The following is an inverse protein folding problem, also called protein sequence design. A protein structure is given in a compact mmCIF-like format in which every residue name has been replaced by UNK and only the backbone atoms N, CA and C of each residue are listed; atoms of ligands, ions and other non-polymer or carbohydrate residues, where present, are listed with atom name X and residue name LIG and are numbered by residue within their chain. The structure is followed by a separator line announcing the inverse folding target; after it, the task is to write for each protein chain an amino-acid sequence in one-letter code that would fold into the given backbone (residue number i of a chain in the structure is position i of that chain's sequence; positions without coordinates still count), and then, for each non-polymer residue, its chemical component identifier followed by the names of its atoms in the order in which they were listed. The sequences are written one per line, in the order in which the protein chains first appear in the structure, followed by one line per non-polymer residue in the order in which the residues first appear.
data_IF_436932501913
#
_entry.id   IF_436932501913
#
_cell.length_a   1.000
_cell.length_b   1.000
_cell.length_c   1.000
_cell.angle_alpha   90.00
_cell.angle_beta   90.00
_cell.angle_gamma   90.00
#
_symmetry.space_group_name_H-M   'P 1'
#
loop_
_entity.id
_entity.type
_entity.pdbx_description
1 polymer ?
#
# COMPACT_ATOMS: atom_id res chain seq x y z
N UNK A 1 20.63 -8.80 8.53
CA UNK A 1 20.44 -10.35 8.10
C UNK A 1 19.16 -9.85 8.08
N UNK A 2 18.28 -10.40 6.81
CA UNK A 2 16.98 -9.99 6.40
C UNK A 2 15.90 -10.98 6.99
N UNK A 3 14.87 -10.71 7.78
CA UNK A 3 14.02 -11.98 8.18
C UNK A 3 12.32 -11.51 7.74
N UNK A 4 11.43 -12.26 6.96
CA UNK A 4 10.43 -12.10 6.87
C UNK A 4 9.77 -10.55 6.64
N UNK A 5 11.25 -10.03 5.12
CA UNK A 5 10.57 -8.89 4.56
C UNK A 5 11.39 -7.70 5.24
N UNK A 6 11.84 -7.74 6.47
CA UNK A 6 12.64 -6.91 7.29
C UNK A 6 14.22 -7.03 7.34
N UNK A 7 14.76 -5.93 7.51
CA UNK A 7 16.02 -5.74 7.85
C UNK A 7 16.38 -5.80 9.56
N UNK A 8 16.83 -6.36 10.42
CA UNK A 8 16.80 -6.61 11.63
C UNK A 8 18.67 -6.08 12.33
N UNK A 9 18.35 -4.67 12.60
CA UNK A 9 19.60 -4.53 13.21
C UNK A 9 19.46 -4.14 14.58
N UNK A 10 20.57 -3.73 15.45
CA UNK A 10 21.13 -3.14 16.87
C UNK A 10 20.58 -1.93 16.82
N UNK A 11 20.19 -1.30 16.27
CA UNK A 11 19.39 0.24 15.79
C UNK A 11 17.58 -0.20 15.62
N UNK A 12 17.34 -1.06 15.23
CA UNK A 12 15.93 -1.66 15.07
C UNK A 12 15.45 -2.20 13.92
N UNK A 13 14.04 -2.54 13.05
CA UNK A 13 13.50 -2.99 12.69
C UNK A 13 13.23 -2.17 11.42
N UNK A 14 13.39 -2.47 10.47
CA UNK A 14 13.99 -1.53 8.76
C UNK A 14 12.74 -2.25 8.17
N UNK A 15 11.78 -2.21 7.49
CA UNK A 15 11.40 -2.54 6.28
C UNK A 15 12.44 -2.94 5.33
N UNK A 16 12.28 -3.69 4.59
CA UNK A 16 13.63 -3.99 3.07
C UNK A 16 12.94 -3.50 1.90
N UNK A 17 13.87 -2.57 1.88
CA UNK A 17 13.73 -1.15 0.79
C UNK A 17 12.89 -2.18 -0.40
N UNK A 18 13.33 -3.31 -0.95
CA UNK A 18 12.72 -4.18 -1.89
C UNK A 18 11.62 -4.22 -2.20
N UNK A 19 10.81 -4.44 -0.96
CA UNK A 19 9.23 -4.77 -0.50
C UNK A 19 8.75 -3.09 -0.71
N UNK A 20 9.02 -2.08 -0.07
CA UNK A 20 8.47 -0.76 -0.72
C UNK A 20 8.49 -0.73 -1.82
N UNK A 21 9.25 -0.78 -2.52
CA UNK A 21 9.46 -0.45 -4.11
C UNK A 21 8.55 -1.32 -4.91
N UNK A 22 8.37 -2.55 -4.47
CA UNK A 22 7.45 -3.71 -4.98
C UNK A 22 5.87 -2.76 -4.47
N UNK A 23 5.78 -2.23 -3.88
CA UNK A 23 4.52 -1.76 -3.78
C UNK A 23 4.00 -0.06 -4.17
N UNK A 24 5.31 0.67 -4.50
CA UNK A 24 5.67 1.54 -5.26
C UNK A 24 5.15 1.63 -6.43
N UNK A 25 5.84 0.73 -7.33
CA UNK A 25 5.42 0.17 -8.44
C UNK A 25 4.29 -0.46 -9.03
N UNK A 26 4.11 -0.63 -8.25
CA UNK A 26 2.80 -1.13 -8.25
C UNK A 26 1.43 -1.06 -9.28
N UNK A 27 1.46 -1.96 -9.84
CA UNK A 27 0.27 -1.51 -11.53
C UNK A 27 -1.31 -1.08 -11.10
N UNK A 28 -1.36 0.03 -11.87
CA UNK A 28 -3.05 0.57 -11.17
C UNK A 28 -3.68 -0.64 -11.71
N UNK A 29 -4.58 -0.87 -9.79
CA UNK A 29 -5.80 -1.51 -9.64
C UNK A 29 -6.80 -1.72 -11.07
N UNK A 30 -7.67 -2.98 -11.82
CA UNK A 30 -8.44 -2.27 -13.36
C UNK A 30 -9.62 -2.74 -11.87
N UNK A 31 -9.70 -3.62 -10.95
CA UNK A 31 -10.64 -4.25 -10.68
C UNK A 31 -11.19 -4.38 -8.99
N UNK A 32 -11.71 -4.27 -8.39
CA UNK A 32 -12.28 -4.26 -6.86
C UNK A 32 -11.42 -5.29 -6.25
N UNK A 33 -11.80 -6.82 -6.60
CA UNK A 33 -10.68 -7.88 -6.13
C UNK A 33 -9.01 -7.20 -6.05
N UNK A 34 -8.77 -6.87 -7.08
CA UNK A 34 -7.24 -6.48 -7.30
C UNK A 34 -6.74 -5.39 -6.48
N UNK A 35 -7.47 -4.36 -6.00
CA UNK A 35 -8.07 -3.30 -4.62
C UNK A 35 -7.85 -4.24 -3.28
N UNK A 36 -8.64 -4.96 -3.69
CA UNK A 36 -8.35 -5.75 -1.82
C UNK A 36 -7.14 -6.27 -2.11
N UNK A 37 -6.45 -7.21 -2.70
CA UNK A 37 -5.10 -7.31 -2.51
C UNK A 37 -4.13 -6.19 -2.42
N UNK A 38 -4.18 -5.78 -2.91
CA UNK A 38 -3.50 -4.47 -2.72
C UNK A 38 -3.48 -3.91 -1.51
N UNK A 39 -4.68 -3.35 -1.01
CA UNK A 39 -5.15 -3.36 0.70
C UNK A 39 -4.35 -4.11 1.14
N UNK A 40 -4.70 -5.07 1.12
CA UNK A 40 -4.13 -6.42 2.14
C UNK A 40 -2.85 -6.48 2.13
N UNK A 41 -2.24 -6.42 1.13
CA UNK A 41 -0.58 -6.19 1.14
C UNK A 41 0.47 -5.05 1.82
N UNK A 42 -0.36 -3.95 1.55
CA UNK A 42 0.16 -2.98 1.83
C UNK A 42 0.17 -2.32 3.15
N UNK A 43 -1.48 -2.85 4.07
CA UNK A 43 -1.46 -2.96 5.18
C UNK A 43 -0.69 -3.48 6.05
N UNK A 44 0.44 -4.56 5.62
CA UNK A 44 1.88 -5.17 6.43
C UNK A 44 2.24 -4.05 6.85
N UNK A 45 2.75 -3.21 6.17
CA UNK A 45 3.55 -2.39 6.01
C UNK A 45 3.17 -0.54 6.25
N UNK A 46 2.51 -0.82 6.61
CA UNK A 46 1.31 0.43 7.30
C UNK A 46 2.06 1.25 8.08
N UNK A 47 2.48 0.45 8.99
CA UNK A 47 3.32 1.20 10.02
C UNK A 47 4.65 2.17 9.64
N UNK A 48 5.72 1.86 8.49
CA UNK A 48 6.30 2.77 8.11
C UNK A 48 5.83 3.62 7.06
N UNK A 49 4.99 3.37 6.28
CA UNK A 49 4.10 4.59 5.44
C UNK A 49 3.60 5.87 6.33
N UNK A 50 3.55 7.20 5.91
CA UNK A 50 3.38 8.48 7.13
C UNK A 50 2.29 8.63 5.91
N UNK A 51 0.77 8.73 7.23
CA UNK A 51 -0.16 9.12 6.38
C UNK A 51 -1.14 8.14 5.58
N UNK A 52 -0.78 6.60 5.64
CA UNK A 52 -1.45 5.16 4.95
C UNK A 52 -2.77 5.14 4.71
N UNK A 53 -3.72 5.61 6.14
CA UNK A 53 -4.65 5.30 6.11
C UNK A 53 -5.83 6.61 5.35
N UNK A 54 -5.13 7.72 5.38
CA UNK A 54 -5.91 8.56 4.36
C UNK A 54 -5.70 8.73 3.08
N UNK A 55 -4.03 7.92 2.72
CA UNK A 55 -3.92 7.66 1.37
C UNK A 55 -4.96 6.52 0.93
N UNK A 56 -5.41 5.46 1.80
CA UNK A 56 -5.97 4.39 1.09
C UNK A 56 -7.64 4.45 1.36
N UNK A 57 -8.03 5.55 2.10
CA UNK A 57 -9.42 5.93 2.04
C UNK A 57 -10.38 5.84 0.90
N UNK A 58 -9.78 6.42 -0.10
CA UNK A 58 -10.51 6.52 -1.71
C UNK A 58 -10.60 5.28 -2.32
N UNK A 59 -9.26 3.89 -1.90
CA UNK A 59 -9.38 3.14 -2.67
C UNK A 59 -10.68 1.48 -1.64
N UNK A 60 -10.21 1.97 -0.17
CA UNK A 60 -11.25 1.47 0.46
C UNK A 60 -13.00 1.48 0.50
N UNK A 61 -13.07 2.74 -0.13
CA UNK A 61 -13.83 2.96 -0.55
C UNK A 61 -14.75 2.63 -1.85
N UNK A 62 -13.90 1.99 -3.15
CA UNK A 62 -14.19 1.33 -3.91
C UNK A 62 -14.38 -0.36 -3.72
N UNK A 63 -13.91 -0.87 -2.15
CA UNK A 63 -14.22 -2.05 -2.13
C UNK A 63 -15.62 -2.49 -1.09
N UNK A 64 -16.36 -1.31 -1.46
CA UNK A 64 -17.62 -1.12 -0.78
C UNK A 64 -19.23 -2.60 -1.45
N UNK A 65 -19.38 -2.74 -0.39
CA UNK A 65 -20.82 -3.23 -1.14
C UNK A 65 -21.76 -2.07 -2.09
N UNK A 66 -22.02 -2.50 -2.93
CA UNK A 66 -22.72 -2.22 -4.59
C UNK A 66 -22.65 -0.82 -4.42
N UNK A 67 -21.25 -0.92 -4.46
CA UNK A 67 -20.23 0.56 -5.46
C UNK A 67 -19.71 -0.07 -6.34
N UNK A 68 -20.32 1.13 -7.50
CA UNK A 68 -19.63 0.72 -8.98
C UNK A 68 -18.33 0.80 -9.02
N UNK A 69 -16.97 0.39 -9.58
CA UNK A 69 -15.75 0.51 -9.98
C UNK A 69 -15.57 1.40 -10.29
N UNK A 70 -14.89 3.05 -10.01
CA UNK A 70 -14.79 4.03 -10.97
C UNK A 70 -13.63 4.62 -10.24
N UNK A 71 -12.21 4.37 -11.20
CA UNK A 71 -11.32 4.71 -10.45
C UNK A 71 -10.88 6.54 -10.73
N UNK A 72 -10.92 7.51 -9.86
CA UNK A 72 -10.67 8.45 -9.73
C UNK A 72 -9.14 8.77 -9.22
N UNK A 73 -9.19 10.28 -10.08
CA UNK A 73 -7.87 10.67 -9.53
C UNK A 73 -7.23 10.66 -7.94
N UNK A 74 -8.49 10.25 -7.05
CA UNK A 74 -7.82 10.52 -5.43
C UNK A 74 -7.53 9.33 -5.10
N UNK A 75 -7.64 7.88 -6.23
CA UNK A 75 -6.85 6.97 -6.04
C UNK A 75 -5.44 6.74 -6.36
N UNK A 76 -5.04 7.53 -7.03
CA UNK A 76 -3.56 7.42 -7.44
C UNK A 76 -2.25 7.80 -6.30
N UNK A 77 -3.00 8.29 -5.10
CA UNK A 77 -1.76 8.55 -4.31
C UNK A 77 -1.34 7.57 -3.38
N UNK A 78 -2.42 6.66 -3.10
CA UNK A 78 -2.36 5.23 -2.17
C UNK A 78 -1.32 4.26 -3.04
N UNK A 79 -1.90 4.06 -4.55
CA UNK A 79 -0.84 2.93 -5.48
C UNK A 79 0.36 3.64 -5.51
N UNK A 80 0.88 5.02 -5.63
CA UNK A 80 1.93 5.42 -5.80
C UNK A 80 3.01 5.59 -4.58
N UNK A 81 2.59 5.54 -4.01
CA UNK A 81 3.09 5.35 -2.16
C UNK A 81 4.40 6.25 -2.22
N UNK A 82 4.04 7.60 -2.65
CA UNK A 82 5.80 8.25 -2.45
C UNK A 82 5.81 9.30 -1.00
N UNK A 83 5.24 8.32 -0.20
CA UNK A 83 5.24 9.08 1.41
C UNK A 83 6.16 8.16 1.82
N UNK A 84 7.65 7.86 1.20
CA UNK A 84 8.59 7.62 1.86
C UNK A 84 10.10 8.20 1.92
N UNK A 85 10.46 9.45 2.61
CA UNK A 85 11.18 10.08 2.65
C UNK A 85 11.58 9.94 4.48
#
# INVERSE_FOLDING_TARGET
MGFLGHIISTVGVFVDPAKIEAIRDWPRPSSTTEIRIFLGLSSYYRRFVKGFASMSQPMTKLTGKDVSFVWTPECLPCVKLHAFA
#
